data_IF_930392730233
#
_entry.id   IF_930392730233
#
_cell.length_a   1.000
_cell.length_b   1.000
_cell.length_c   1.000
_cell.angle_alpha   90.00
_cell.angle_beta   90.00
_cell.angle_gamma   90.00
#
_symmetry.space_group_name_H-M   'P 1'
#
loop_
_entity.id
_entity.type
_entity.pdbx_description
1 polymer ?
#
# COMPACT_ATOMS: atom_id res chain seq x y z
N UNK A 1 8.52 -40.50 -30.09
CA UNK A 1 7.75 -39.05 -29.70
C UNK A 1 8.56 -37.85 -29.18
N UNK A 2 9.07 -36.93 -30.06
CA UNK A 2 9.71 -36.01 -29.37
C UNK A 2 8.80 -34.70 -29.52
N UNK A 3 9.33 -34.32 -27.60
CA UNK A 3 8.17 -33.50 -26.88
C UNK A 3 9.19 -32.08 -27.42
N UNK A 4 8.08 -31.05 -28.50
CA UNK A 4 8.54 -30.09 -28.38
C UNK A 4 9.01 -29.17 -27.37
N UNK A 5 10.23 -28.64 -26.95
CA UNK A 5 10.27 -27.58 -26.27
C UNK A 5 9.13 -26.52 -25.89
N UNK A 6 8.28 -26.10 -25.42
CA UNK A 6 7.33 -24.86 -24.84
C UNK A 6 8.65 -23.91 -25.29
N UNK A 7 8.33 -22.75 -25.96
CA UNK A 7 9.52 -21.57 -26.34
C UNK A 7 9.85 -21.32 -24.88
N UNK A 8 10.45 -20.88 -24.45
CA UNK A 8 10.49 -19.86 -23.31
C UNK A 8 10.25 -17.84 -23.59
N UNK A 9 9.62 -17.52 -22.82
CA UNK A 9 8.26 -16.32 -22.81
C UNK A 9 10.02 -15.63 -22.65
N UNK A 10 9.49 -14.66 -23.58
CA UNK A 10 11.05 -13.30 -23.50
C UNK A 10 11.34 -12.86 -21.72
N UNK A 11 12.16 -12.60 -21.49
CA UNK A 11 12.26 -11.86 -20.06
C UNK A 11 11.49 -10.45 -19.97
N UNK A 12 11.23 -9.90 -20.80
CA UNK A 12 10.30 -8.94 -21.30
C UNK A 12 9.23 -9.03 -20.81
N UNK A 13 8.32 -10.24 -21.46
CA UNK A 13 6.91 -10.57 -21.46
C UNK A 13 6.79 -11.11 -19.74
N UNK A 14 7.96 -11.61 -18.80
CA UNK A 14 7.80 -12.58 -17.91
C UNK A 14 7.54 -11.47 -17.05
N UNK A 15 8.71 -10.12 -16.50
CA UNK A 15 8.50 -8.87 -16.09
C UNK A 15 7.47 -8.05 -16.09
N UNK A 16 6.50 -8.03 -17.19
CA UNK A 16 5.12 -7.58 -17.61
C UNK A 16 4.32 -8.21 -17.03
N UNK A 17 4.64 -9.74 -17.20
CA UNK A 17 3.38 -10.86 -16.15
C UNK A 17 3.12 -10.26 -15.45
N UNK A 18 4.67 -10.35 -14.48
CA UNK A 18 4.37 -9.75 -12.85
C UNK A 18 4.06 -8.74 -12.49
N UNK A 19 3.77 -7.49 -13.22
CA UNK A 19 3.58 -6.66 -12.44
C UNK A 19 1.75 -6.27 -13.00
N UNK A 20 1.52 -7.04 -14.00
CA UNK A 20 0.12 -7.26 -14.45
C UNK A 20 -0.19 -7.70 -13.39
N UNK A 21 0.09 -8.96 -12.95
CA UNK A 21 -0.42 -9.75 -11.62
C UNK A 21 -0.61 -8.68 -10.28
N UNK A 22 0.87 -8.31 -10.05
CA UNK A 22 0.31 -7.36 -9.10
C UNK A 22 -0.61 -6.08 -8.86
N UNK A 23 -1.06 -5.76 -9.96
CA UNK A 23 -2.19 -4.66 -10.29
C UNK A 23 -2.89 -5.42 -9.98
N UNK A 24 -3.88 -6.39 -10.76
CA UNK A 24 -4.86 -7.28 -10.61
C UNK A 24 -4.91 -7.77 -9.40
N UNK A 25 -4.00 -8.44 -8.21
CA UNK A 25 -4.35 -8.84 -7.23
C UNK A 25 -4.58 -7.54 -6.09
N UNK A 26 -4.23 -6.32 -5.94
CA UNK A 26 -4.15 -4.81 -5.66
C UNK A 26 -5.66 -4.74 -5.32
N UNK A 27 -6.80 -4.90 -7.18
CA UNK A 27 -7.73 -4.53 -7.11
C UNK A 27 -8.97 -5.81 -6.97
N UNK A 28 -8.28 -6.74 -7.67
CA UNK A 28 -9.52 -8.08 -6.68
C UNK A 28 -9.27 -8.10 -5.21
N UNK A 29 -8.53 -8.61 -5.11
CA UNK A 29 -8.21 -8.80 -3.64
C UNK A 29 -8.58 -7.58 -2.31
N UNK A 30 -8.21 -6.59 -2.80
CA UNK A 30 -7.60 -5.24 -2.01
C UNK A 30 -9.74 -5.05 -1.79
N UNK A 31 -9.91 -5.35 -2.39
CA UNK A 31 -11.61 -4.83 -2.34
C UNK A 31 -12.55 -5.82 -1.74
N UNK A 32 -11.84 -7.24 -1.55
CA UNK A 32 -12.32 -8.52 -1.02
C UNK A 32 -13.14 -9.17 -1.73
N UNK A 33 -14.52 -9.42 -1.00
CA UNK A 33 -15.85 -9.96 -0.96
C UNK A 33 -16.00 -11.25 -1.94
N UNK A 34 -16.70 -11.70 -2.35
CA UNK A 34 -16.87 -13.49 -2.92
C UNK A 34 -15.88 -13.85 -4.25
N UNK A 35 -15.50 -12.83 -5.26
CA UNK A 35 -15.11 -12.65 -5.94
C UNK A 35 -13.27 -12.24 -5.20
N UNK A 36 -13.27 -12.18 -4.41
CA UNK A 36 -11.69 -12.22 -4.37
C UNK A 36 -11.20 -13.64 -4.16
N UNK A 37 -10.05 -13.77 -5.89
CA UNK A 37 -9.23 -15.28 -5.69
C UNK A 37 -8.41 -14.87 -6.86
N UNK A 38 -7.61 -16.52 -6.18
CA UNK A 38 -6.16 -16.22 -7.37
C UNK A 38 -6.79 -16.39 -8.76
N UNK A 39 -7.90 -17.34 -8.88
CA UNK A 39 -7.87 -17.48 -10.31
C UNK A 39 -8.86 -15.75 -11.04
N UNK A 40 -9.38 -15.16 -10.10
CA UNK A 40 -9.87 -14.22 -10.50
C UNK A 40 -8.93 -13.14 -10.66
N UNK A 41 -7.54 -12.74 -10.53
CA UNK A 41 -6.22 -11.91 -10.29
C UNK A 41 -5.48 -12.40 -11.83
N UNK A 42 -5.68 -13.67 -11.75
CA UNK A 42 -5.16 -14.27 -13.06
C UNK A 42 -6.31 -13.74 -14.00
N UNK A 43 -7.21 -13.72 -14.21
CA UNK A 43 -8.11 -13.83 -14.75
C UNK A 43 -8.35 -12.27 -15.53
N UNK A 44 -7.98 -11.71 -14.38
CA UNK A 44 -8.16 -9.85 -14.99
C UNK A 44 -7.07 -10.02 -15.29
N UNK A 45 -5.83 -9.75 -14.97
CA UNK A 45 -4.15 -9.89 -15.35
C UNK A 45 -4.18 -10.44 -17.00
N UNK A 46 -5.27 -11.42 -17.40
CA UNK A 46 -5.32 -11.74 -18.49
C UNK A 46 -4.53 -13.04 -19.08
N UNK A 47 -3.78 -13.54 -17.89
CA UNK A 47 -3.08 -14.38 -17.94
C UNK A 47 -3.51 -15.82 -17.04
N UNK A 48 -2.90 -17.65 -17.53
CA UNK A 48 -3.27 -18.42 -16.62
C UNK A 48 -2.73 -18.75 -15.38
N UNK A 49 -3.59 -19.17 -14.76
CA UNK A 49 -3.52 -19.90 -13.29
C UNK A 49 -2.19 -19.95 -13.13
N UNK A 50 -1.44 -21.06 -13.97
CA UNK A 50 -0.05 -21.64 -13.97
C UNK A 50 0.91 -21.07 -13.75
N UNK A 51 0.43 -19.47 -14.69
CA UNK A 51 1.39 -18.37 -14.62
C UNK A 51 1.52 -17.39 -13.53
N UNK A 52 0.54 -17.41 -12.96
CA UNK A 52 0.19 -16.88 -11.74
C UNK A 52 1.37 -17.13 -10.62
N UNK A 53 1.23 -18.57 -10.52
CA UNK A 53 1.74 -19.88 -9.53
C UNK A 53 3.35 -19.80 -9.72
N UNK A 54 3.46 -19.57 -11.32
CA UNK A 54 4.90 -19.38 -11.48
C UNK A 54 5.73 -17.86 -11.02
N UNK A 55 4.94 -16.85 -11.24
CA UNK A 55 5.27 -15.73 -10.56
C UNK A 55 5.52 -15.84 -8.56
N UNK A 56 4.85 -16.54 -8.34
CA UNK A 56 4.21 -16.39 -7.15
C UNK A 56 3.60 -17.61 -6.35
N UNK A 57 4.79 -18.32 -6.68
CA UNK A 57 4.15 -19.98 -5.72
C UNK A 57 3.59 -20.04 -4.81
N UNK A 58 3.51 -18.77 -3.24
CA UNK A 58 2.70 -18.54 -2.51
C UNK A 58 1.93 -17.40 -2.74
N UNK A 59 0.51 -17.49 -1.99
CA UNK A 59 -0.29 -16.38 -1.12
C UNK A 59 0.70 -15.37 -1.00
N UNK A 60 1.31 -15.81 0.41
CA UNK A 60 2.59 -14.62 0.59
C UNK A 60 3.47 -14.03 -0.07
N UNK A 61 3.87 -15.21 -0.89
CA UNK A 61 4.78 -14.04 -2.25
C UNK A 61 3.94 -13.20 -3.14
N UNK A 62 2.61 -13.00 -3.78
CA UNK A 62 2.06 -12.05 -4.36
C UNK A 62 1.45 -11.27 -3.25
N UNK A 63 1.36 -11.21 -1.81
CA UNK A 63 1.15 -10.49 -0.93
C UNK A 63 1.93 -9.45 -0.26
N UNK A 64 3.19 -10.42 -0.34
CA UNK A 64 4.83 -9.09 -0.25
C UNK A 64 5.01 -8.07 -1.16
N UNK A 65 4.95 -8.96 -2.71
CA UNK A 65 5.03 -8.33 -3.89
C UNK A 65 3.47 -7.06 -4.25
N UNK A 66 2.16 -6.99 -3.85
CA UNK A 66 1.76 -5.89 -4.02
C UNK A 66 2.34 -4.92 -2.83
N UNK A 67 2.04 -5.60 -1.67
CA UNK A 67 2.58 -4.33 -0.14
C UNK A 67 3.59 -3.69 -0.53
N UNK A 68 4.51 -4.48 -0.97
CA UNK A 68 5.93 -3.51 -1.21
C UNK A 68 6.17 -2.45 -2.18
N UNK A 69 4.95 -2.56 -3.68
CA UNK A 69 4.79 -1.75 -4.57
C UNK A 69 3.97 -0.75 -3.64
N UNK A 70 3.11 -1.26 -3.26
CA UNK A 70 2.12 0.38 -2.81
C UNK A 70 2.63 1.05 -1.80
N UNK A 71 4.22 0.68 -0.84
CA UNK A 71 4.80 1.04 0.36
C UNK A 71 5.74 2.18 -0.80
N UNK A 72 6.43 1.67 -2.03
CA UNK A 72 7.33 2.25 -2.75
C UNK A 72 6.61 3.32 -3.43
N UNK A 73 5.79 3.01 -4.30
CA UNK A 73 4.64 3.92 -4.45
C UNK A 73 4.04 5.37 -3.36
N UNK A 74 4.12 5.20 -2.05
CA UNK A 74 4.02 6.34 -1.51
C UNK A 74 5.40 6.86 -0.80
N UNK A 75 6.35 6.09 -0.97
CA UNK A 75 7.52 7.09 -0.46
C UNK A 75 8.10 8.12 -1.63
N UNK A 76 7.40 7.73 -2.72
CA UNK A 76 7.45 8.31 -4.06
C UNK A 76 6.49 9.60 -4.18
N UNK A 77 5.39 9.19 -3.88
CA UNK A 77 4.47 9.87 -3.79
C UNK A 77 4.98 11.52 -2.84
N UNK A 78 5.35 10.57 -1.19
CA UNK A 78 6.02 12.08 -0.56
C UNK A 78 7.35 12.64 -0.91
N UNK A 79 8.11 11.75 -1.71
CA UNK A 79 9.00 12.71 -2.64
C UNK A 79 8.65 13.73 -3.74
N UNK A 80 7.50 13.43 -4.25
CA UNK A 80 6.89 14.60 -5.07
C UNK A 80 6.09 15.51 -4.13
N UNK A 81 5.36 14.89 -3.63
CA UNK A 81 5.05 16.17 -2.31
C UNK A 81 5.83 16.96 -1.93
N UNK A 82 6.61 16.94 -1.54
CA UNK A 82 7.85 17.76 -0.85
C UNK A 82 8.46 19.01 -1.45
N UNK A 83 7.66 18.83 -3.32
CA UNK A 83 8.01 20.44 -3.87
C UNK A 83 6.58 21.00 -3.78
N UNK A 84 5.76 20.57 -3.13
CA UNK A 84 4.67 21.50 -2.96
C UNK A 84 5.09 22.72 -2.14
N UNK A 85 4.29 23.58 -3.01
CA UNK A 85 4.25 25.29 -1.64
C UNK A 85 3.25 24.94 -0.18
N UNK A 86 2.53 23.96 -0.50
CA UNK A 86 1.58 23.93 1.01
C UNK A 86 2.10 22.77 1.58
N UNK A 87 2.95 22.96 2.91
CA UNK A 87 3.33 21.62 3.43
C UNK A 87 2.14 21.02 3.87
N UNK A 88 1.44 21.40 4.45
CA UNK A 88 0.28 20.91 5.41
C UNK A 88 -0.67 20.21 4.25
N UNK A 89 -1.16 20.66 3.40
CA UNK A 89 -1.55 19.95 2.24
C UNK A 89 -0.94 18.41 1.76
N UNK A 90 0.57 19.16 1.24
CA UNK A 90 0.95 17.75 1.15
C UNK A 90 1.64 16.78 1.70
N UNK A 91 1.39 16.93 3.35
CA UNK A 91 1.53 15.96 4.48
C UNK A 91 -0.12 15.30 4.32
N UNK A 92 -1.68 16.07 4.18
CA UNK A 92 -2.89 15.66 4.15
C UNK A 92 -2.91 14.74 2.99
N UNK A 93 -2.45 14.87 1.87
CA UNK A 93 -2.87 13.73 0.68
C UNK A 93 -1.67 12.69 0.86
N UNK A 94 -0.49 12.98 1.27
CA UNK A 94 -0.12 11.63 1.77
C UNK A 94 -0.73 10.73 2.58
N UNK A 95 -1.34 11.36 4.27
CA UNK A 95 -2.04 10.90 5.08
C UNK A 95 -3.32 9.76 4.46
N UNK A 96 -4.00 10.89 3.47
CA UNK A 96 -5.05 9.75 2.64
C UNK A 96 -4.39 8.72 1.77
N UNK A 97 -3.60 8.79 1.06
CA UNK A 97 -2.81 8.05 0.26
C UNK A 97 -2.25 6.73 1.02
N UNK A 98 -2.08 6.96 2.40
CA UNK A 98 -1.52 5.61 3.52
C UNK A 98 -3.05 5.41 3.92
N UNK A 99 -4.19 5.76 4.25
CA UNK A 99 -5.12 5.17 4.48
C UNK A 99 -5.93 4.27 3.00
N UNK A 100 -5.69 4.73 2.10
CA UNK A 100 -5.67 3.56 1.33
C UNK A 100 -5.01 2.29 0.75
N UNK A 101 -3.29 2.10 1.56
CA UNK A 101 -2.59 1.41 1.54
C UNK A 101 -3.11 0.40 2.57
N UNK A 102 -3.81 0.69 3.98
CA UNK A 102 -4.28 0.61 4.77
C UNK A 102 -5.48 -0.64 4.36
N UNK A 103 -6.21 0.11 3.95
CA UNK A 103 -7.09 -0.44 3.29
C UNK A 103 -7.43 -1.78 2.25
N UNK A 104 -6.06 -1.40 1.41
CA UNK A 104 -5.72 -2.46 0.34
C UNK A 104 -4.84 -3.44 1.49
N UNK A 105 -4.15 -3.47 2.20
CA UNK A 105 -3.47 -4.41 2.96
C UNK A 105 -4.46 -5.27 4.28
N UNK A 106 -5.55 -4.71 4.45
CA UNK A 106 -6.79 -5.22 5.27
C UNK A 106 -7.68 -6.35 4.35
N UNK A 107 -8.01 -5.92 2.76
CA UNK A 107 -8.59 -6.64 2.14
C UNK A 107 -7.80 -7.87 1.76
N UNK A 108 -6.24 -7.84 1.38
CA UNK A 108 -5.56 -8.76 1.30
C UNK A 108 -5.38 -9.62 2.17
N UNK A 109 -5.19 -9.49 3.48
CA UNK A 109 -4.77 -10.28 4.43
C UNK A 109 -6.47 -10.97 4.34
N UNK A 110 -7.54 -10.42 4.17
CA UNK A 110 -8.84 -10.79 4.82
C UNK A 110 -9.17 -12.37 3.32
N UNK A 111 -8.92 -11.75 2.27
CA UNK A 111 -8.92 -12.92 1.52
C UNK A 111 -8.40 -13.26 0.93
N UNK A 112 -7.07 -13.74 1.75
CA UNK A 112 -5.32 -14.82 1.51
C UNK A 112 -5.58 -15.25 2.63
N UNK A 113 -5.70 -15.25 4.01
CA UNK A 113 -5.12 -16.00 5.06
C UNK A 113 -3.76 -16.03 5.36
N UNK A 114 -3.08 -15.30 4.88
CA UNK A 114 -1.91 -15.16 4.84
C UNK A 114 -0.87 -15.41 6.29
N UNK A 115 0.04 -16.02 6.35
CA UNK A 115 0.83 -16.83 7.44
C UNK A 115 1.86 -15.44 7.48
N UNK A 116 2.05 -15.01 8.56
CA UNK A 116 3.32 -14.22 8.21
C UNK A 116 4.83 -15.27 9.10
N UNK A 117 6.06 -15.09 7.67
CA UNK A 117 7.00 -15.65 8.26
C UNK A 117 7.78 -15.18 9.27
N UNK A 118 8.79 -14.91 9.90
CA UNK A 118 10.18 -14.30 10.22
C UNK A 118 10.64 -13.18 9.18
N UNK A 119 10.70 -13.71 7.88
CA UNK A 119 11.79 -13.31 6.89
C UNK A 119 10.41 -12.18 6.04
N UNK A 120 9.33 -12.43 6.62
CA UNK A 120 8.18 -11.57 5.97
C UNK A 120 7.94 -10.39 7.22
N UNK A 121 8.41 -10.43 8.50
CA UNK A 121 8.35 -9.91 9.54
C UNK A 121 9.68 -8.69 9.06
N UNK A 122 10.70 -9.20 9.02
CA UNK A 122 11.72 -8.73 8.41
C UNK A 122 11.40 -7.38 7.24
N UNK A 123 10.97 -7.76 6.16
CA UNK A 123 10.76 -6.79 5.49
C UNK A 123 9.53 -6.11 5.68
N UNK A 124 8.77 -6.19 7.03
CA UNK A 124 7.47 -5.49 6.72
C UNK A 124 8.42 -3.87 7.50
N UNK A 125 9.55 -4.39 8.49
CA UNK A 125 10.05 -3.98 9.38
C UNK A 125 10.89 -2.32 8.48
N UNK A 126 11.42 -3.62 7.63
CA UNK A 126 12.00 -2.43 6.32
C UNK A 126 10.85 -1.16 5.92
N UNK A 127 10.20 -1.50 5.13
CA UNK A 127 9.05 -1.16 4.36
C UNK A 127 8.66 -0.20 5.40
N UNK A 128 8.25 -0.49 6.89
CA UNK A 128 7.73 0.51 7.44
C UNK A 128 8.27 1.85 8.06
N UNK A 129 9.69 1.51 8.10
CA UNK A 129 11.01 2.34 8.30
C UNK A 129 11.11 3.81 7.28
N UNK A 130 11.34 2.75 6.06
CA UNK A 130 10.47 3.85 4.79
C UNK A 130 9.96 4.69 4.70
N UNK A 131 9.07 4.42 5.24
CA UNK A 131 7.24 4.75 4.88
C UNK A 131 7.41 6.39 6.08
N UNK A 132 7.81 5.80 7.99
CA UNK A 132 7.91 6.92 8.90
C UNK A 132 9.14 8.06 8.16
N UNK A 133 10.37 7.19 7.23
CA UNK A 133 11.16 8.38 6.81
C UNK A 133 10.69 9.51 5.60
N UNK A 134 9.91 9.04 5.16
CA UNK A 134 9.26 9.47 3.93
C UNK A 134 8.10 10.59 4.74
N UNK A 135 7.22 10.35 5.54
CA UNK A 135 6.55 11.46 6.20
C UNK A 135 7.18 12.37 6.66
N UNK A 136 8.16 11.45 7.41
CA UNK A 136 9.40 13.10 8.39
C UNK A 136 9.84 13.95 7.72
N UNK A 137 10.23 13.74 6.44
CA UNK A 137 10.46 14.90 5.14
C UNK A 137 9.30 15.79 5.49
N UNK A 138 8.07 15.25 5.02
CA UNK A 138 6.81 16.39 5.02
C UNK A 138 6.54 16.85 6.29
N UNK A 139 6.74 15.96 7.45
CA UNK A 139 6.72 16.93 9.02
C UNK A 139 7.49 17.84 8.78
N UNK A 140 9.21 17.51 8.64
CA UNK A 140 9.88 18.74 8.92
C UNK A 140 9.86 20.18 8.19
N UNK A 141 9.39 19.79 6.67
CA UNK A 141 8.98 20.54 5.61
C UNK A 141 7.82 21.39 6.20
N UNK A 142 6.62 20.97 6.57
CA UNK A 142 5.45 21.54 6.95
C UNK A 142 5.71 22.53 8.11
N UNK A 143 6.63 21.65 9.14
CA UNK A 143 7.56 22.79 10.36
C UNK A 143 7.68 24.29 9.90
N UNK A 144 8.86 23.53 8.76
CA UNK A 144 9.72 24.72 8.32
C UNK A 144 9.26 26.07 7.59
N UNK A 145 8.49 25.40 6.90
CA UNK A 145 7.50 26.58 6.34
C UNK A 145 5.80 27.03 7.61
N UNK A 146 6.22 27.23 8.47
CA UNK A 146 5.18 27.44 9.91
C UNK A 146 3.45 26.88 9.22
N UNK A 147 3.16 25.96 8.31
CA UNK A 147 2.14 25.55 8.20
C UNK A 147 1.49 24.79 9.46
N UNK A 148 2.85 23.56 10.19
CA UNK A 148 2.52 22.65 10.64
C UNK A 148 2.75 23.22 12.28
N UNK A 149 2.49 22.79 13.42
CA UNK A 149 2.60 22.99 14.69
C UNK A 149 4.30 21.95 14.68
N UNK A 150 5.25 22.52 15.57
CA UNK A 150 6.90 21.94 15.72
C UNK A 150 6.70 20.52 16.48
N UNK A 151 5.54 20.41 17.70
CA UNK A 151 5.86 19.32 18.57
C UNK A 151 4.90 17.94 18.43
N UNK A 152 4.87 17.67 16.66
CA UNK A 152 4.07 17.00 16.26
C UNK A 152 5.08 15.77 15.79
N UNK A 153 5.14 14.79 15.71
CA UNK A 153 5.97 13.86 14.85
C UNK A 153 5.66 13.25 13.85
N UNK A 154 5.95 12.30 13.08
CA UNK A 154 5.91 11.73 11.92
C UNK A 154 5.49 9.96 12.89
N UNK A 155 5.81 10.12 14.09
CA UNK A 155 5.42 8.97 14.25
C UNK A 155 4.15 8.82 15.06
N UNK A 156 3.85 10.58 15.65
CA UNK A 156 2.28 10.71 16.30
C UNK A 156 1.35 10.74 14.98
N UNK A 157 1.78 11.00 13.68
CA UNK A 157 0.93 11.03 13.00
C UNK A 157 0.49 9.51 12.09
N UNK A 158 1.46 8.59 12.11
CA UNK A 158 1.16 7.33 12.25
C UNK A 158 0.63 6.69 12.95
N UNK A 159 0.56 6.76 13.91
CA UNK A 159 -0.15 6.10 14.96
C UNK A 159 -1.89 6.70 15.17
N UNK A 160 -1.67 8.33 15.27
CA UNK A 160 -3.14 8.24 15.30
C UNK A 160 -4.06 7.65 14.30
N UNK A 161 -3.43 7.97 12.64
CA UNK A 161 -4.01 7.25 11.45
C UNK A 161 -4.17 5.61 11.58
N UNK A 162 -3.08 4.93 11.94
CA UNK A 162 -3.16 3.81 12.11
C UNK A 162 -4.81 3.48 13.65
N UNK A 163 -4.66 4.18 14.67
CA UNK A 163 -5.68 4.07 15.41
C UNK A 163 -6.73 4.57 14.72
N UNK A 164 -7.15 5.53 13.92
CA UNK A 164 -8.15 5.45 13.01
C UNK A 164 -8.81 4.65 12.37
N UNK A 165 -7.86 3.68 11.48
CA UNK A 165 -7.87 2.87 10.57
C UNK A 165 -8.19 1.43 11.20
N UNK A 166 -7.82 1.31 12.51
CA UNK A 166 -8.05 0.08 13.12
C UNK A 166 -8.99 -0.23 14.41
N UNK A 167 -9.31 0.82 14.58
CA UNK A 167 -10.40 1.71 15.73
C UNK A 167 -11.60 0.56 15.72
N UNK A 168 -12.23 0.14 13.73
CA UNK A 168 -13.66 -0.41 13.93
C UNK A 168 -13.19 -1.51 12.67
N UNK A 169 -14.18 -2.83 12.72
CA UNK A 169 -14.66 -3.68 12.03
C UNK A 169 -14.55 -3.33 10.29
N UNK A 170 -13.63 -3.34 9.12
CA UNK A 170 -13.91 -2.60 7.93
C UNK A 170 -15.72 -2.63 7.73
N UNK A 171 -16.46 -2.04 7.90
CA UNK A 171 -17.43 -2.04 7.26
C UNK A 171 -17.20 -1.48 5.87
N UNK A 172 -18.24 -1.34 4.91
CA UNK A 172 -17.93 -0.72 3.55
C UNK A 172 -18.57 1.27 3.99
N UNK A 173 -17.21 1.45 3.02
CA UNK A 173 -17.14 2.75 3.44
C UNK A 173 -16.51 3.47 4.56
N UNK A 174 -15.99 2.87 5.16
CA UNK A 174 -15.10 2.81 6.88
C UNK A 174 -13.88 4.01 6.54
N UNK A 175 -13.59 4.06 5.25
CA UNK A 175 -12.25 4.83 4.60
C UNK A 175 -12.44 6.23 4.56
N UNK A 176 -14.17 6.66 4.04
CA UNK A 176 -14.65 7.79 4.08
C UNK A 176 -14.60 8.49 5.47
N UNK A 177 -15.21 7.95 6.40
CA UNK A 177 -15.19 7.94 7.86
C UNK A 177 -13.82 8.39 8.52
N UNK A 178 -13.00 7.81 7.98
CA UNK A 178 -11.46 7.54 8.66
C UNK A 178 -10.84 9.18 7.78
N UNK A 179 -11.04 8.88 6.57
CA UNK A 179 -10.62 10.18 5.94
C UNK A 179 -11.09 11.62 6.73
N UNK A 180 -12.48 11.68 7.11
CA UNK A 180 -13.23 13.14 7.35
C UNK A 180 -12.24 13.36 9.16
N UNK A 181 -12.14 12.10 9.81
CA UNK A 181 -11.07 12.16 11.11
C UNK A 181 -10.41 12.93 11.13
N UNK A 182 -9.26 12.12 9.90
CA UNK A 182 -7.86 12.46 9.96
C UNK A 182 -8.10 13.64 9.37
N UNK A 183 -8.82 14.42 8.07
CA UNK A 183 -8.60 15.97 8.49
C UNK A 183 -9.15 16.80 9.15
N UNK A 184 -10.14 16.42 10.12
CA UNK A 184 -10.28 17.47 11.49
C UNK A 184 -8.95 17.07 12.07
N UNK A 185 -8.12 16.08 12.30
CA UNK A 185 -6.85 16.11 13.06
C UNK A 185 -5.85 17.21 12.83
N UNK A 186 -5.99 16.94 11.44
CA UNK A 186 -4.73 17.77 10.63
C UNK A 186 -5.05 19.19 10.57
N UNK A 187 -6.31 19.75 10.52
CA UNK A 187 -6.81 20.91 10.48
C UNK A 187 -6.43 21.52 11.80
N UNK A 188 -6.42 20.16 13.11
CA UNK A 188 -6.23 20.44 14.40
C UNK A 188 -4.96 21.48 14.65
N UNK A 189 -3.92 20.26 13.81
CA UNK A 189 -2.25 21.04 14.39
C UNK A 189 -1.83 22.24 12.80
N UNK A 190 -3.03 22.92 12.38
CA UNK A 190 -2.32 24.57 11.98
C UNK A 190 -1.61 24.96 12.59
N UNK A 191 -0.47 25.64 12.43
CA UNK A 191 -0.55 27.05 12.83
C UNK A 191 -1.21 28.36 12.86
N UNK A 192 -1.67 28.30 13.69
CA UNK A 192 -2.70 29.74 13.96
C UNK A 192 -1.46 31.10 13.66
#
# INVERSE_FOLDING_TARGET
MSENPKPRMPRSDALRNRELLIEAAKVVLGQGGPGASLEGVARRAGVGIGTLYRHFPTREDLFQAVYRREVEHLIDLASELSKSDDGIEALRAWLHANVELVATKRGLLGAMSVVLTEDSKAMYSELSRGLTNAVDGLVQRAISDKSLRPDITADDLLQTMYALCYARQPEPGWEVQVLRLLDIFIDGLRMR
#
